data_IF_519814098242
#
_entry.id   IF_519814098242
#
_cell.length_a   1.000
_cell.length_b   1.000
_cell.length_c   1.000
_cell.angle_alpha   90.00
_cell.angle_beta   90.00
_cell.angle_gamma   90.00
#
_symmetry.space_group_name_H-M   'P 1'
#
loop_
_entity.id
_entity.type
_entity.pdbx_description
1 polymer ?
#
# COMPACT_ATOMS: atom_id res chain seq x y z
N UNK A 1 58.92 39.60 -35.02
CA UNK A 1 57.78 39.25 -34.46
C UNK A 1 56.69 38.81 -35.10
N UNK A 2 56.32 37.80 -34.61
CA UNK A 2 55.12 37.55 -35.33
C UNK A 2 54.54 36.33 -34.87
N UNK A 3 53.78 36.86 -33.90
CA UNK A 3 52.78 36.02 -33.13
C UNK A 3 51.73 35.48 -33.27
N UNK A 4 51.05 34.09 -34.10
CA UNK A 4 49.95 33.54 -34.01
C UNK A 4 49.52 32.71 -33.30
N UNK A 5 48.38 32.90 -32.67
CA UNK A 5 47.42 32.49 -31.87
C UNK A 5 46.73 30.61 -31.69
N UNK A 6 47.43 29.89 -30.84
CA UNK A 6 46.16 28.81 -30.56
C UNK A 6 45.08 28.86 -30.59
N UNK A 7 44.51 27.55 -31.24
CA UNK A 7 42.74 27.82 -31.59
C UNK A 7 42.79 26.68 -30.16
N UNK A 8 41.86 26.94 -29.11
CA UNK A 8 40.94 26.56 -28.14
C UNK A 8 40.85 24.71 -28.78
N UNK A 9 41.22 23.46 -28.17
CA UNK A 9 40.66 22.35 -28.23
C UNK A 9 39.15 22.58 -27.56
N UNK A 10 37.76 22.29 -28.12
CA UNK A 10 36.71 21.57 -27.35
C UNK A 10 36.91 20.41 -26.98
N UNK A 11 36.94 20.48 -25.41
CA UNK A 11 36.81 20.04 -24.83
C UNK A 11 35.17 19.23 -24.70
N UNK A 12 35.24 17.60 -25.10
CA UNK A 12 34.36 17.05 -25.07
C UNK A 12 33.61 17.01 -23.10
N UNK A 13 32.13 18.03 -23.44
CA UNK A 13 31.52 18.02 -22.33
C UNK A 13 31.27 16.40 -22.16
N UNK A 14 31.45 15.91 -20.85
CA UNK A 14 31.08 14.41 -20.26
C UNK A 14 29.70 14.69 -20.18
N UNK A 15 28.82 13.48 -20.81
CA UNK A 15 26.87 14.18 -20.23
C UNK A 15 27.16 13.77 -18.76
N UNK A 16 27.23 14.52 -18.06
CA UNK A 16 26.73 14.24 -16.66
C UNK A 16 26.09 13.38 -16.20
N UNK A 17 26.55 12.54 -15.44
CA UNK A 17 25.28 11.34 -14.71
C UNK A 17 24.73 12.53 -14.25
N UNK A 18 23.36 11.50 -14.54
CA UNK A 18 21.87 12.60 -13.88
C UNK A 18 21.75 11.61 -13.01
N UNK A 19 22.11 12.77 -11.87
CA UNK A 19 21.84 12.29 -10.44
C UNK A 19 20.36 11.98 -10.69
N UNK A 20 20.20 10.39 -10.18
CA UNK A 20 18.74 10.19 -9.82
C UNK A 20 18.77 9.51 -8.99
N UNK A 21 17.46 11.48 -8.33
CA UNK A 21 17.41 10.98 -6.78
C UNK A 21 16.86 9.97 -6.43
N UNK A 22 17.44 9.46 -5.00
CA UNK A 22 16.99 8.41 -4.58
C UNK A 22 15.67 8.41 -3.49
N UNK A 23 14.92 9.55 -4.34
CA UNK A 23 13.48 9.47 -3.68
C UNK A 23 12.71 8.08 -3.75
N UNK A 24 12.18 7.82 -2.63
CA UNK A 24 11.31 6.92 -2.79
C UNK A 24 10.12 6.41 -3.96
N UNK A 25 9.94 5.86 -5.11
CA UNK A 25 9.52 5.68 -5.64
C UNK A 25 8.79 4.30 -5.78
N UNK A 26 7.19 4.78 -4.95
CA UNK A 26 6.04 3.33 -5.88
C UNK A 26 6.18 3.22 -6.76
N UNK A 27 7.08 1.91 -7.19
CA UNK A 27 7.25 1.59 -8.34
C UNK A 27 7.25 0.43 -8.75
N UNK A 28 6.29 -0.43 -9.10
CA UNK A 28 6.10 -1.91 -9.62
C UNK A 28 5.90 -2.57 -10.53
N UNK A 29 5.91 -3.83 -10.49
CA UNK A 29 5.16 -4.05 -12.55
C UNK A 29 4.46 -4.18 -12.55
N UNK A 30 2.86 -4.10 -12.02
CA UNK A 30 1.84 -3.80 -12.39
C UNK A 30 1.23 -2.02 -11.70
N UNK A 31 0.90 -1.42 -12.09
CA UNK A 31 -0.21 -0.10 -11.50
C UNK A 31 -0.74 -0.47 -10.62
N UNK A 32 -1.64 -1.46 -10.45
CA UNK A 32 -2.29 -2.00 -9.51
C UNK A 32 -1.34 -1.53 -7.73
N UNK A 33 -0.12 -2.57 -7.81
CA UNK A 33 0.75 -2.68 -6.50
C UNK A 33 1.34 -1.11 -6.20
N UNK A 34 1.40 -0.31 -7.67
CA UNK A 34 2.22 0.96 -7.54
C UNK A 34 1.08 2.09 -6.63
N UNK A 35 -0.18 1.97 -7.51
CA UNK A 35 -1.16 2.82 -6.56
C UNK A 35 -1.18 2.41 -4.99
N UNK A 36 -1.70 0.61 -5.09
CA UNK A 36 -1.88 0.54 -3.70
C UNK A 36 -0.55 0.75 -2.80
N UNK A 37 0.65 0.99 -2.74
CA UNK A 37 1.54 1.25 -2.29
C UNK A 37 1.75 2.79 -1.77
N UNK A 38 1.60 3.59 -3.11
CA UNK A 38 1.01 4.93 -2.78
C UNK A 38 0.00 5.26 -1.96
N UNK A 39 -1.00 4.51 -1.88
CA UNK A 39 -2.57 4.57 -1.02
C UNK A 39 -2.05 4.45 0.31
N UNK A 40 -1.42 3.30 0.68
CA UNK A 40 -0.90 2.97 1.99
C UNK A 40 -0.08 3.91 2.16
N UNK A 41 0.68 4.37 1.72
CA UNK A 41 1.26 5.41 2.46
C UNK A 41 0.69 7.02 2.73
N UNK A 42 0.28 7.48 1.55
CA UNK A 42 -0.40 8.78 2.18
C UNK A 42 -1.64 8.42 3.48
N UNK A 43 -2.54 7.05 3.33
CA UNK A 43 -3.38 7.25 4.08
C UNK A 43 -2.75 7.00 5.20
N UNK A 44 -2.22 5.87 5.53
CA UNK A 44 -1.01 5.80 6.90
C UNK A 44 -0.69 7.02 7.39
N UNK A 45 -0.04 7.83 6.50
CA UNK A 45 0.67 9.51 6.59
C UNK A 45 -0.30 10.22 7.04
N UNK A 46 -1.32 10.80 6.43
CA UNK A 46 -2.51 11.22 7.19
C UNK A 46 -3.06 10.97 8.05
N UNK A 47 -3.36 9.54 8.72
CA UNK A 47 -3.81 9.24 9.56
C UNK A 47 -2.81 9.35 11.04
N UNK A 48 -1.63 9.27 10.87
CA UNK A 48 -0.66 9.69 11.96
C UNK A 48 -0.83 11.21 12.36
N UNK A 49 -1.39 11.69 11.49
CA UNK A 49 -1.91 12.87 12.26
C UNK A 49 -2.96 13.41 12.65
N UNK A 50 -3.60 12.36 12.92
CA UNK A 50 -5.04 12.60 13.10
C UNK A 50 -5.28 11.52 14.99
N UNK A 51 -5.28 12.12 15.86
CA UNK A 51 -5.05 11.58 17.02
C UNK A 51 -6.09 10.31 17.32
N UNK A 52 -5.51 9.16 17.85
CA UNK A 52 -6.39 8.55 17.95
C UNK A 52 -7.81 8.41 18.53
N UNK A 53 -8.64 7.79 18.27
CA UNK A 53 -10.50 8.33 19.20
C UNK A 53 -10.32 7.54 20.62
N UNK A 54 -10.21 8.11 21.60
CA UNK A 54 -10.54 7.07 22.32
C UNK A 54 -11.38 5.80 22.72
N UNK A 55 -12.37 5.88 22.20
CA UNK A 55 -13.45 4.95 21.50
C UNK A 55 -13.85 4.74 20.18
N UNK A 56 -13.94 4.09 19.40
CA UNK A 56 -14.55 3.54 18.15
C UNK A 56 -16.51 4.23 18.47
N UNK A 57 -16.56 5.07 17.46
CA UNK A 57 -17.99 5.31 17.70
C UNK A 57 -19.02 4.45 16.52
N UNK A 58 -20.37 4.08 16.50
CA UNK A 58 -21.02 2.99 15.00
C UNK A 58 -20.10 3.72 13.63
N UNK A 59 -20.18 5.21 13.41
CA UNK A 59 -19.88 5.41 12.40
C UNK A 59 -18.39 5.70 11.68
N UNK A 60 -17.59 5.13 12.47
CA UNK A 60 -15.70 4.96 12.47
C UNK A 60 -16.24 3.21 11.22
N UNK A 61 -17.42 2.32 11.99
CA UNK A 61 -17.42 0.92 10.89
C UNK A 61 -18.09 1.68 9.56
N UNK A 62 -18.61 2.61 9.60
CA UNK A 62 -19.16 3.29 8.33
C UNK A 62 -18.07 4.14 7.44
N UNK A 63 -17.35 4.88 7.75
CA UNK A 63 -16.28 5.89 7.84
C UNK A 63 -15.05 4.75 6.45
N UNK A 64 -14.52 6.00 5.27
CA UNK A 64 -14.04 5.87 4.74
C UNK A 64 -13.41 7.30 4.10
N UNK A 65 -11.92 6.76 3.85
CA UNK A 65 -11.49 8.16 3.01
C UNK A 65 -11.05 7.60 1.37
N UNK A 66 -11.71 8.86 0.67
CA UNK A 66 -11.34 8.76 -0.78
C UNK A 66 -10.65 9.51 -1.40
N UNK A 67 -9.37 9.90 -2.20
CA UNK A 67 -8.66 9.99 -2.85
C UNK A 67 -8.77 9.81 -4.18
N UNK A 68 -8.64 11.03 -4.80
CA UNK A 68 -8.77 10.98 -6.60
C UNK A 68 -7.05 11.56 -7.28
N UNK A 69 -6.93 11.21 -7.92
CA UNK A 69 -5.45 11.99 -8.39
C UNK A 69 -5.14 11.90 -9.47
N UNK A 70 -5.09 12.94 -10.29
CA UNK A 70 -5.30 13.66 -11.80
C UNK A 70 -3.88 14.39 -12.08
N UNK A 71 -3.36 13.56 -12.52
CA UNK A 71 -1.75 13.76 -13.26
C UNK A 71 -2.05 14.63 -14.78
N UNK A 72 -1.11 15.25 -14.74
CA UNK A 72 -1.26 15.63 -16.30
C UNK A 72 0.64 16.35 -16.33
N UNK A 73 0.75 15.57 -17.03
CA UNK A 73 2.70 15.56 -17.92
C UNK A 73 3.43 15.39 -16.59
N UNK A 74 2.80 15.02 -15.48
CA UNK A 74 3.69 14.79 -14.61
C UNK A 74 3.90 12.97 -13.82
N UNK A 75 4.88 12.87 -13.28
CA UNK A 75 5.28 11.43 -12.85
C UNK A 75 5.11 10.47 -13.34
N UNK A 76 4.91 10.42 -14.86
CA UNK A 76 4.51 9.22 -15.98
C UNK A 76 4.98 7.98 -15.41
N UNK A 77 6.21 8.85 -15.98
CA UNK A 77 7.18 7.23 -15.81
C UNK A 77 7.46 6.01 -14.52
N UNK A 78 6.29 6.56 -13.24
CA UNK A 78 6.61 6.13 -12.05
C UNK A 78 4.94 5.95 -11.53
N UNK A 79 3.86 6.83 -12.39
CA UNK A 79 2.76 6.47 -11.32
C UNK A 79 1.61 6.44 -12.51
N UNK A 80 0.85 5.87 -12.88
CA UNK A 80 -0.62 6.13 -13.58
C UNK A 80 -1.25 7.61 -13.42
N UNK A 81 -1.29 8.14 -15.10
CA UNK A 81 -2.16 9.54 -14.87
C UNK A 81 -3.58 9.72 -13.94
N UNK A 82 -4.01 8.83 -13.94
CA UNK A 82 -5.30 8.85 -13.13
C UNK A 82 -5.93 7.78 -12.17
N UNK A 83 -5.80 7.61 -11.15
CA UNK A 83 -5.99 6.98 -10.23
C UNK A 83 -6.75 7.30 -9.19
N UNK A 84 -7.72 6.22 -8.22
CA UNK A 84 -8.51 6.73 -6.83
C UNK A 84 -8.05 5.32 -5.83
N UNK A 85 -7.81 5.81 -4.92
CA UNK A 85 -7.69 5.20 -3.46
C UNK A 85 -8.74 5.31 -2.43
N UNK A 86 -9.30 4.48 -1.91
CA UNK A 86 -10.29 4.39 -1.20
C UNK A 86 -9.52 3.41 0.61
N UNK A 87 -9.77 4.35 1.86
CA UNK A 87 -9.58 3.44 2.72
C UNK A 87 -10.30 3.18 3.32
N UNK A 88 -11.27 1.94 3.89
CA UNK A 88 -11.92 1.83 4.58
C UNK A 88 -12.27 1.56 6.27
N UNK A 89 -13.06 2.23 6.93
CA UNK A 89 -12.68 2.03 8.41
C UNK A 89 -11.19 2.56 8.82
N UNK A 90 -10.98 3.68 8.57
CA UNK A 90 -9.49 3.80 9.03
C UNK A 90 -9.35 3.30 10.40
N UNK A 91 -9.97 3.84 11.54
CA UNK A 91 -9.79 4.19 12.68
C UNK A 91 -9.95 3.06 13.49
N UNK A 92 -11.09 1.78 12.27
CA UNK A 92 -10.94 0.67 12.86
C UNK A 92 -9.68 -0.23 13.11
N UNK A 93 -9.40 -0.42 11.63
CA UNK A 93 -8.21 -0.83 11.03
C UNK A 93 -6.98 -0.37 11.69
N UNK A 94 -7.44 0.91 12.47
CA UNK A 94 -5.94 1.55 13.01
C UNK A 94 -5.65 0.73 14.87
N UNK A 95 -7.21 1.01 15.56
CA UNK A 95 -7.06 0.31 16.37
C UNK A 95 -7.15 -1.76 16.40
N UNK A 96 -7.67 -1.63 15.11
CA UNK A 96 -6.73 -3.21 15.13
C UNK A 96 -5.78 -3.78 15.14
N UNK A 97 -4.84 -3.04 13.92
CA UNK A 97 -3.42 -3.08 13.91
C UNK A 97 -2.65 -2.69 15.60
N UNK A 98 -3.39 -2.14 16.30
CA UNK A 98 -3.07 -2.20 18.03
C UNK A 98 -2.93 -3.33 18.61
N UNK A 99 -4.40 -3.78 18.13
CA UNK A 99 -4.93 -5.10 19.00
C UNK A 99 -4.13 -6.15 18.73
N UNK A 100 -3.32 -6.52 17.32
CA UNK A 100 -2.91 -6.81 17.14
C UNK A 100 -1.21 -6.56 17.20
N UNK A 101 -0.19 -5.70 17.80
CA UNK A 101 0.65 -5.48 18.36
C UNK A 101 1.47 -4.73 16.82
N UNK A 102 0.94 -4.48 15.77
CA UNK A 102 1.39 -4.31 14.63
C UNK A 102 1.76 -2.58 14.81
N UNK A 103 3.28 -1.98 14.97
CA UNK A 103 3.65 -0.73 14.50
C UNK A 103 2.85 -0.31 13.52
N UNK A 104 2.69 1.08 13.03
CA UNK A 104 2.21 1.56 11.95
C UNK A 104 3.57 2.01 11.02
N UNK A 105 4.56 2.37 11.72
CA UNK A 105 5.68 2.68 10.85
C UNK A 105 6.37 1.12 10.37
N UNK A 106 5.86 -0.18 11.01
CA UNK A 106 6.45 -1.14 10.35
C UNK A 106 5.26 -1.62 9.47
N UNK A 107 4.25 -1.77 9.55
CA UNK A 107 2.94 -2.01 8.82
C UNK A 107 3.43 -1.06 7.33
N UNK A 108 3.68 0.74 7.29
CA UNK A 108 3.71 0.96 6.35
C UNK A 108 5.00 0.75 5.71
N UNK A 109 6.54 0.54 6.28
CA UNK A 109 7.34 -0.49 6.10
C UNK A 109 7.52 -1.59 4.79
N UNK A 110 6.78 -2.34 5.55
CA UNK A 110 7.03 -3.90 5.22
C UNK A 110 5.67 -3.68 3.68
N UNK A 111 4.47 -2.69 3.78
CA UNK A 111 4.02 -2.34 2.22
C UNK A 111 4.78 -1.79 1.19
N UNK A 112 5.31 -0.75 1.84
CA UNK A 112 5.79 0.46 0.77
C UNK A 112 6.92 0.42 0.46
N UNK A 113 8.23 -0.30 1.19
CA UNK A 113 9.47 0.05 0.78
C UNK A 113 9.98 -0.91 -0.47
N UNK A 114 9.26 -2.07 -0.88
CA UNK A 114 9.23 -2.67 -1.79
C UNK A 114 8.11 -3.39 -2.69
N UNK A 115 7.84 -3.91 -3.87
CA UNK A 115 6.93 -4.10 -4.66
C UNK A 115 6.22 -5.34 -3.78
N UNK A 116 5.22 -5.78 -3.20
CA UNK A 116 4.59 -7.07 -2.94
C UNK A 116 4.81 -7.85 -3.73
N UNK A 117 5.54 -9.07 -3.79
CA UNK A 117 5.46 -10.40 -4.20
C UNK A 117 4.59 -11.19 -4.94
N UNK A 118 3.86 -11.51 -6.14
CA UNK A 118 2.56 -12.74 -5.93
C UNK A 118 3.02 -13.78 -5.68
N UNK A 119 2.25 -14.42 -4.94
CA UNK A 119 2.19 -15.71 -4.55
C UNK A 119 2.45 -16.36 -5.30
N UNK A 120 3.61 -17.80 -5.43
CA UNK A 120 3.92 -18.62 -6.73
C UNK A 120 2.85 -19.45 -7.16
N UNK A 121 2.10 -20.18 -5.69
CA UNK A 121 1.27 -21.06 -5.81
C UNK A 121 0.01 -20.99 -6.54
N UNK A 122 -0.13 -19.75 -7.34
CA UNK A 122 -1.66 -19.50 -7.54
C UNK A 122 -1.65 -18.86 -9.11
N UNK A 123 -0.50 -19.56 -9.80
CA UNK A 123 -0.54 -19.06 -11.70
C UNK A 123 -1.36 -20.00 -11.71
N UNK A 124 -1.97 -21.37 -11.33
CA UNK A 124 -2.80 -21.96 -12.08
C UNK A 124 -3.87 -22.06 -11.58
N UNK A 125 -4.48 -21.46 -10.60
CA UNK A 125 -5.79 -20.98 -10.03
C UNK A 125 -6.50 -19.79 -10.21
N UNK A 126 -8.13 -20.33 -10.33
CA UNK A 126 -9.35 -19.36 -10.90
C UNK A 126 -9.27 -18.51 -9.35
N UNK A 127 -8.57 -18.31 -8.93
CA UNK A 127 -9.28 -17.84 -7.12
C UNK A 127 -8.58 -16.46 -6.63
N UNK A 128 -8.84 -16.00 -6.26
CA UNK A 128 -8.55 -14.29 -5.30
C UNK A 128 -6.80 -14.54 -5.89
N UNK A 129 -6.02 -13.06 -6.62
CA UNK A 129 -4.87 -12.71 -6.32
C UNK A 129 -4.29 -12.70 -4.70
N UNK A 130 -3.09 -13.82 -4.25
CA UNK A 130 -2.40 -12.78 -3.12
C UNK A 130 -0.82 -12.34 -3.26
N UNK A 131 -0.97 -11.40 -3.10
CA UNK A 131 0.96 -11.06 -2.88
C UNK A 131 0.99 -10.65 -1.20
N UNK A 132 2.62 -10.87 -1.19
CA UNK A 132 3.32 -11.29 0.02
C UNK A 132 4.31 -10.06 0.14
N UNK A 133 4.17 -8.97 1.08
CA UNK A 133 5.04 -8.31 1.82
C UNK A 133 6.93 -8.50 1.37
N UNK A 134 7.23 -7.84 0.65
CA UNK A 134 8.74 -8.24 1.03
C UNK A 134 9.28 -8.73 1.75
N UNK A 135 9.33 -8.82 3.19
CA UNK A 135 9.94 -8.98 4.32
C UNK A 135 9.02 -10.56 5.09
N UNK A 136 8.05 -10.60 4.22
CA UNK A 136 6.85 -11.99 4.81
C UNK A 136 6.04 -11.74 5.65
N UNK A 137 5.69 -10.58 6.10
CA UNK A 137 4.70 -10.05 7.23
C UNK A 137 3.22 -10.48 7.12
N UNK A 138 3.32 -9.29 6.51
CA UNK A 138 1.79 -9.36 5.51
C UNK A 138 1.41 -9.79 4.55
N UNK A 139 0.09 -10.52 3.75
CA UNK A 139 -0.68 -10.78 3.12
C UNK A 139 -1.55 -10.01 2.35
N UNK A 140 -1.54 -9.60 1.13
CA UNK A 140 -2.52 -8.37 0.39
C UNK A 140 -3.17 -9.89 -0.79
N UNK A 141 -4.66 -9.76 -0.16
CA UNK A 141 -6.16 -10.63 -1.08
C UNK A 141 -6.53 -9.49 -1.54
N UNK A 142 -6.81 -9.99 -2.91
CA UNK A 142 -7.67 -9.34 -3.77
C UNK A 142 -9.34 -10.23 -3.29
N UNK A 143 -10.00 -8.94 -3.59
CA UNK A 143 -11.38 -9.62 -3.04
C UNK A 143 -12.79 -8.83 -4.45
N UNK A 144 -13.65 -9.56 -4.23
CA UNK A 144 -14.92 -9.15 -5.34
C UNK A 144 -15.76 -7.97 -3.83
N UNK A 145 -16.68 -7.51 -4.44
CA UNK A 145 -17.47 -6.80 -3.90
C UNK A 145 -18.45 -7.12 -2.82
N UNK A 146 -18.63 -8.30 -2.88
CA UNK A 146 -19.64 -9.27 -2.31
C UNK A 146 -18.79 -9.97 -1.05
N UNK A 147 -17.61 -9.88 -1.22
CA UNK A 147 -16.72 -10.50 0.31
C UNK A 147 -16.49 -8.94 0.98
N UNK A 148 -16.29 -7.94 0.32
CA UNK A 148 -16.46 -6.48 1.03
C UNK A 148 -17.17 -6.02 1.62
N UNK A 149 -18.71 -6.32 1.40
CA UNK A 149 -19.73 -6.32 2.02
C UNK A 149 -20.12 -6.93 3.49
N UNK A 150 -19.52 -8.31 2.92
CA UNK A 150 -19.89 -9.46 3.89
C UNK A 150 -18.86 -8.92 5.01
N UNK A 151 -17.34 -8.43 4.68
CA UNK A 151 -16.86 -8.04 5.71
C UNK A 151 -16.96 -7.00 6.32
N UNK A 152 -17.62 -5.80 5.78
CA UNK A 152 -18.31 -4.68 6.69
C UNK A 152 -19.36 -5.36 7.68
N UNK A 153 -20.27 -6.49 7.13
CA UNK A 153 -21.91 -6.85 8.17
C UNK A 153 -20.95 -7.35 9.02
N UNK A 154 -19.64 -8.11 9.34
CA UNK A 154 -19.16 -8.88 10.09
C UNK A 154 -18.29 -7.36 11.15
N UNK A 155 -17.49 -6.20 10.61
CA UNK A 155 -16.50 -6.15 10.90
C UNK A 155 -16.75 -5.14 12.57
N UNK A 156 -17.90 -4.76 12.80
CA UNK A 156 -18.02 -4.33 14.32
C UNK A 156 -18.18 -5.77 15.32
N UNK A 157 -18.49 -6.82 15.12
CA UNK A 157 -18.73 -7.92 15.62
C UNK A 157 -16.91 -8.80 15.95
N UNK A 158 -16.78 -8.51 14.93
CA UNK A 158 -14.66 -9.07 14.81
C UNK A 158 -14.41 -7.92 15.42
N UNK A 159 -14.06 -6.77 15.13
CA UNK A 159 -13.33 -6.06 16.41
C UNK A 159 -13.84 -5.79 17.64
N UNK A 160 -15.13 -6.32 18.09
CA UNK A 160 -15.45 -6.18 19.59
C UNK A 160 -14.79 -7.76 20.17
N UNK A 161 -14.77 -8.82 19.23
CA UNK A 161 -13.92 -10.39 19.46
C UNK A 161 -12.69 -9.84 19.73
N UNK A 162 -12.34 -9.17 18.40
CA UNK A 162 -10.68 -8.99 18.71
C UNK A 162 -10.30 -8.43 20.05
N UNK A 163 -10.83 -6.91 20.27
CA UNK A 163 -10.23 -6.39 21.47
C UNK A 163 -10.70 -7.36 22.88
N UNK A 164 -12.05 -8.34 22.91
CA UNK A 164 -12.32 -8.97 24.10
C UNK A 164 -11.44 -10.08 24.07
N UNK A 165 -10.54 -10.84 22.94
CA UNK A 165 -9.11 -11.80 23.43
C UNK A 165 -7.95 -11.30 23.06
N UNK A 166 -7.94 -9.76 22.89
CA UNK A 166 -6.92 -9.34 23.62
C UNK A 166 -5.87 -9.35 21.98
N UNK A 167 -6.48 -9.62 21.09
CA UNK A 167 -6.09 -9.76 19.46
C UNK A 167 -5.37 -11.56 19.85
N UNK A 168 -5.80 -12.06 20.66
CA UNK A 168 -5.17 -13.83 20.91
C UNK A 168 -6.65 -14.92 19.88
N UNK A 169 -6.29 -14.69 18.80
CA UNK A 169 -6.77 -15.79 18.34
C UNK A 169 -6.44 -16.11 17.07
N UNK A 170 -7.18 -17.27 16.44
CA UNK A 170 -6.95 -18.10 14.89
C UNK A 170 -7.99 -17.58 13.87
N UNK A 171 -8.30 -16.56 14.04
CA UNK A 171 -9.47 -15.65 12.92
C UNK A 171 -7.78 -15.51 12.12
N UNK A 172 -8.16 -14.90 10.94
CA UNK A 172 -7.02 -14.07 10.15
C UNK A 172 -7.12 -12.32 10.77
N UNK A 173 -6.28 -11.76 10.91
CA UNK A 173 -5.54 -10.64 11.33
C UNK A 173 -5.96 -9.83 10.47
N UNK A 174 -7.28 -8.63 10.04
CA UNK A 174 -7.39 -8.14 9.17
C UNK A 174 -6.79 -6.33 9.73
N UNK A 175 -5.71 -5.79 8.64
CA UNK A 175 -4.91 -4.98 9.32
C UNK A 175 -5.54 -3.46 8.39
N UNK A 176 -6.05 -4.20 7.35
CA UNK A 176 -6.62 -2.80 6.39
C UNK A 176 -7.18 -3.28 5.12
N UNK A 177 -8.13 -2.43 4.23
CA UNK A 177 -8.97 -2.62 3.32
C UNK A 177 -9.28 -1.63 2.52
N UNK A 178 -8.60 -1.71 1.44
CA UNK A 178 -8.49 -0.86 0.30
C UNK A 178 -9.32 -1.22 -1.02
N UNK A 179 -10.20 0.05 -1.84
CA UNK A 179 -10.24 -0.43 -3.10
C UNK A 179 -9.51 1.06 -3.87
N UNK A 180 -8.65 0.27 -4.64
CA UNK A 180 -8.16 0.94 -5.88
C UNK A 180 -8.47 0.84 -7.00
N UNK A 181 -8.54 2.06 -7.75
CA UNK A 181 -9.08 2.14 -9.17
C UNK A 181 -7.51 2.73 -10.03
N UNK A 182 -7.94 2.05 -10.72
CA UNK A 182 -6.61 2.29 -12.14
C UNK A 182 -7.08 1.81 -13.28
N UNK A 183 -7.22 2.70 -14.59
CA UNK A 183 -7.52 2.27 -15.79
C UNK A 183 -8.98 2.26 -15.63
N UNK A 184 -9.55 2.70 -14.77
CA UNK A 184 -11.30 2.39 -14.99
C UNK A 184 -11.57 0.79 -14.42
N UNK A 185 -10.61 0.17 -14.07
CA UNK A 185 -10.71 -0.98 -13.33
C UNK A 185 -10.85 -0.79 -11.71
N UNK A 186 -11.69 -1.48 -11.34
CA UNK A 186 -11.69 -1.36 -9.59
C UNK A 186 -11.30 -2.66 -8.95
N UNK A 187 -10.39 -2.39 -8.17
CA UNK A 187 -9.83 -3.81 -6.95
C UNK A 187 -9.89 -3.76 -5.92
N UNK A 188 -10.59 -4.74 -4.84
CA UNK A 188 -10.53 -4.24 -3.29
C UNK A 188 -9.17 -5.36 -3.11
N UNK A 189 -8.60 -4.86 -1.73
CA UNK A 189 -7.61 -5.29 -1.40
C UNK A 189 -7.67 -5.37 -0.17
N UNK A 190 -7.48 -6.65 0.84
CA UNK A 190 -7.24 -6.56 2.81
C UNK A 190 -6.08 -7.38 2.48
N UNK A 191 -5.39 -6.48 3.36
CA UNK A 191 -4.18 -6.51 3.93
C UNK A 191 -4.37 -7.40 5.26
N UNK A 192 -3.33 -8.67 5.62
CA UNK A 192 -3.83 -9.02 6.67
C UNK A 192 -2.63 -9.40 7.01
N UNK A 193 -2.40 -9.88 8.55
CA UNK A 193 -1.15 -10.62 8.64
C UNK A 193 -0.78 -12.11 7.90
N UNK A 194 0.46 -12.34 7.76
CA UNK A 194 0.92 -13.73 7.33
C UNK A 194 1.20 -14.78 8.23
N UNK A 195 0.23 -16.06 7.99
CA UNK A 195 0.41 -16.84 9.08
C UNK A 195 1.39 -17.48 8.81
N UNK A 196 2.41 -18.21 7.70
CA UNK A 196 3.42 -18.33 7.35
C UNK A 196 4.75 -17.10 7.72
N UNK A 197 5.22 -17.70 8.60
CA UNK A 197 6.56 -16.73 8.22
C UNK A 197 7.98 -16.61 7.49
N UNK A 198 8.35 -16.33 7.72
CA UNK A 198 9.41 -16.39 6.65
C UNK A 198 10.98 -17.34 6.74
N UNK A 199 10.23 -18.28 7.39
CA UNK A 199 11.14 -19.38 7.46
C UNK A 199 10.68 -20.82 6.34
N UNK A 200 8.70 -20.25 6.22
CA UNK A 200 8.48 -21.19 5.26
C UNK A 200 8.21 -20.86 3.61
N UNK A 201 8.62 -21.40 2.86
CA UNK A 201 8.88 -21.33 1.13
C UNK A 201 7.61 -21.88 0.84
#
# INVERSE_FOLDING_TARGET
MSSKKKTPRAGKRSKGKVLVPKWKLFRAKEPLLSVFMWGVNHTIGELMHVPPPGLLMPDDFKASTKIKVDYHLFNKDNMPSHFKVKDYCPNVFRNLREQFGVDQNEYLRSLTCYEPDPEHDQADKSGPRLFISYDKKFVIKTLDSEAVAEIHSILRFYHEYVVEKHGKTLLPQYLGLYRITVDGGETYLIVMRNIFGRKYK
#
